data_IF_819789359365
#
_entry.id   IF_819789359365
#
_cell.length_a   1.000
_cell.length_b   1.000
_cell.length_c   1.000
_cell.angle_alpha   90.00
_cell.angle_beta   90.00
_cell.angle_gamma   90.00
#
_symmetry.space_group_name_H-M   'P 1'
#
loop_
_entity.id
_entity.type
_entity.pdbx_description
1 polymer ?
#
# COMPACT_ATOMS: atom_id res chain seq x y z
N UNK A 1 1.53 16.46 15.00
CA UNK A 1 0.19 16.42 14.54
C UNK A 1 0.07 15.85 13.56
N UNK A 2 -0.74 14.74 13.29
CA UNK A 2 -0.55 13.76 12.49
C UNK A 2 -0.98 14.40 10.80
N UNK A 3 -0.35 14.72 10.37
CA UNK A 3 -0.36 15.15 8.54
C UNK A 3 0.31 14.19 7.72
N UNK A 4 0.23 14.16 6.27
CA UNK A 4 0.11 13.75 5.88
C UNK A 4 1.84 13.50 5.13
N UNK A 5 2.69 14.53 5.40
CA UNK A 5 3.95 14.57 5.96
C UNK A 5 4.81 14.33 6.96
N UNK A 6 4.35 13.85 8.04
CA UNK A 6 5.05 13.17 8.92
C UNK A 6 5.42 12.11 9.09
N UNK A 7 4.48 10.91 8.52
CA UNK A 7 4.31 9.88 8.34
C UNK A 7 4.08 9.13 6.54
N UNK A 8 5.05 8.24 6.17
CA UNK A 8 4.31 7.48 4.88
C UNK A 8 3.86 6.55 5.19
N UNK A 9 2.52 6.17 4.59
CA UNK A 9 1.60 4.92 4.19
C UNK A 9 1.58 5.16 2.87
N UNK A 10 1.83 3.76 2.65
CA UNK A 10 2.28 3.28 1.41
C UNK A 10 1.26 1.80 1.07
N UNK A 11 0.63 1.79 0.05
CA UNK A 11 0.14 0.20 -0.49
C UNK A 11 0.33 -0.23 -1.18
N UNK A 12 0.18 -1.81 -1.49
CA UNK A 12 0.33 -2.61 -2.85
C UNK A 12 -0.94 -3.07 -3.52
N UNK A 13 -1.33 -2.93 -4.35
CA UNK A 13 -2.35 -3.48 -4.87
C UNK A 13 -1.85 -4.61 -5.90
N UNK A 14 -2.70 -5.81 -5.70
CA UNK A 14 -2.84 -7.15 -6.34
C UNK A 14 -3.18 -8.47 -6.05
N UNK A 15 -3.40 -9.47 -6.97
CA UNK A 15 -3.87 -10.75 -6.12
C UNK A 15 -3.08 -11.16 -5.21
N UNK A 16 -3.26 -11.57 -3.98
CA UNK A 16 -2.68 -12.85 -3.44
C UNK A 16 -1.42 -11.77 -2.52
N UNK A 17 -1.45 -10.68 -2.64
CA UNK A 17 -0.18 -9.93 -2.41
C UNK A 17 -0.40 -9.89 -0.95
N UNK A 18 -1.03 -10.31 0.32
CA UNK A 18 -0.66 -10.14 1.24
C UNK A 18 0.55 -11.05 1.96
N UNK A 19 1.15 -12.50 1.40
CA UNK A 19 2.05 -13.05 1.97
C UNK A 19 3.60 -12.23 1.52
N UNK A 20 3.43 -11.15 0.52
CA UNK A 20 4.62 -10.27 -0.05
C UNK A 20 5.70 -9.68 1.12
N UNK A 21 7.31 -10.19 0.39
CA UNK A 21 8.18 -9.43 1.55
C UNK A 21 8.32 -8.09 0.67
N UNK A 22 7.81 -7.38 -0.10
CA UNK A 22 7.82 -6.02 -0.30
C UNK A 22 7.45 -5.00 1.18
N UNK A 23 6.51 -5.41 1.97
CA UNK A 23 6.05 -4.36 2.82
C UNK A 23 6.41 -4.93 3.75
N UNK A 24 7.47 -5.78 4.41
CA UNK A 24 8.89 -5.54 5.80
C UNK A 24 9.87 -5.19 5.27
N UNK A 25 10.58 -5.52 3.65
CA UNK A 25 11.41 -4.95 3.43
C UNK A 25 11.59 -3.35 3.15
N UNK A 26 10.46 -2.86 3.00
CA UNK A 26 10.38 -1.13 2.84
C UNK A 26 10.28 -0.51 4.08
N UNK A 27 9.15 -1.22 4.97
CA UNK A 27 9.38 -0.59 6.58
C UNK A 27 10.58 -1.44 7.05
N UNK A 28 11.48 -1.56 7.00
CA UNK A 28 12.54 -1.95 7.84
C UNK A 28 13.93 -0.97 6.79
N UNK A 29 13.66 -0.58 6.15
CA UNK A 29 14.31 0.63 5.54
C UNK A 29 13.66 1.87 5.82
N UNK A 30 12.44 2.11 6.03
CA UNK A 30 12.19 3.52 6.40
C UNK A 30 12.55 3.19 8.20
N UNK A 31 12.53 2.17 8.88
CA UNK A 31 13.34 2.50 10.28
C UNK A 31 14.93 2.42 10.09
N UNK A 32 15.31 1.97 8.96
CA UNK A 32 16.80 2.07 9.14
C UNK A 32 17.43 3.64 9.08
N UNK A 33 16.27 4.58 8.53
CA UNK A 33 16.67 5.95 8.07
C UNK A 33 15.59 6.95 9.39
N UNK A 34 14.94 6.44 10.14
CA UNK A 34 14.32 6.89 10.87
C UNK A 34 13.12 7.85 10.47
N UNK A 35 12.46 7.15 9.38
CA UNK A 35 11.66 7.46 9.05
C UNK A 35 10.19 6.69 9.39
N UNK A 36 8.89 7.90 9.92
CA UNK A 36 8.07 6.41 10.55
C UNK A 36 7.14 6.23 8.98
N UNK A 37 7.56 4.95 8.55
CA UNK A 37 7.13 4.46 7.01
C UNK A 37 6.30 3.25 7.66
N UNK A 38 5.42 2.84 6.79
CA UNK A 38 4.20 2.13 7.39
C UNK A 38 3.34 1.34 5.73
N UNK A 39 3.36 -0.04 5.79
CA UNK A 39 3.32 -0.55 4.17
C UNK A 39 2.12 -1.20 4.47
N UNK A 40 1.22 -1.69 3.83
CA UNK A 40 -0.17 -1.82 3.73
C UNK A 40 -0.83 -2.55 2.24
N UNK A 41 -0.75 -3.92 2.50
CA UNK A 41 -1.27 -4.82 1.15
C UNK A 41 -2.97 -4.63 0.96
N UNK A 42 -3.06 -4.45 -0.24
CA UNK A 42 -4.50 -4.34 -0.11
C UNK A 42 -4.80 -5.41 -1.35
N UNK A 43 -5.53 -6.70 -0.75
CA UNK A 43 -5.53 -7.57 -1.45
C UNK A 43 -6.58 -7.73 -2.62
N UNK A 44 -6.46 -7.92 -3.43
CA UNK A 44 -8.13 -8.16 -4.29
C UNK A 44 -8.67 -9.33 -4.01
N UNK A 45 -7.64 -10.77 -4.04
CA UNK A 45 -8.29 -12.27 -3.81
C UNK A 45 -8.92 -11.79 -2.28
N UNK A 46 -8.60 -11.53 -0.93
CA UNK A 46 -9.19 -11.31 0.32
C UNK A 46 -10.00 -10.16 0.14
N UNK A 47 -10.47 -8.96 -0.65
CA UNK A 47 -11.19 -8.25 -0.85
C UNK A 47 -12.69 -8.98 -1.84
N UNK A 48 -12.34 -10.26 -2.53
CA UNK A 48 -13.59 -10.40 -3.58
C UNK A 48 -13.23 -9.89 -4.74
N UNK A 49 -12.38 -9.01 -5.07
CA UNK A 49 -12.46 -8.00 -6.13
C UNK A 49 -11.88 -8.30 -7.40
N UNK A 50 -12.73 -7.83 -8.25
CA UNK A 50 -12.26 -8.16 -9.64
C UNK A 50 -10.66 -7.15 -10.13
N UNK A 51 -10.28 -7.48 -11.34
CA UNK A 51 -8.85 -6.91 -10.59
C UNK A 51 -8.83 -5.01 -11.46
N UNK A 52 -10.28 -5.11 -12.42
CA UNK A 52 -10.71 -3.65 -12.99
C UNK A 52 -10.80 -2.57 -11.67
N UNK A 53 -11.05 -3.13 -10.71
CA UNK A 53 -11.21 -2.60 -9.32
C UNK A 53 -10.49 -1.64 -9.23
N UNK A 54 -8.96 -1.36 -9.57
CA UNK A 54 -7.38 -1.17 -9.23
C UNK A 54 -8.05 0.42 -9.35
N UNK A 55 -8.68 0.96 -10.86
CA UNK A 55 -9.16 2.30 -10.15
C UNK A 55 -9.67 3.01 -9.44
N UNK A 56 -10.43 2.01 -8.95
CA UNK A 56 -11.37 2.92 -7.57
C UNK A 56 -10.46 2.66 -6.57
N UNK A 57 -10.03 1.57 -6.48
CA UNK A 57 -8.75 1.64 -5.31
C UNK A 57 -7.68 2.76 -5.30
N UNK A 58 -7.26 3.12 -6.45
CA UNK A 58 -6.41 4.17 -6.57
C UNK A 58 -6.59 5.36 -6.01
N UNK A 59 -7.46 5.43 -6.64
CA UNK A 59 -8.53 6.87 -5.91
C UNK A 59 -8.82 7.12 -4.64
N UNK A 60 -9.52 5.87 -4.11
CA UNK A 60 -10.20 5.76 -2.74
C UNK A 60 -8.19 6.07 -1.55
N UNK A 61 -7.53 5.08 -2.48
CA UNK A 61 -5.97 5.30 -1.77
C UNK A 61 -5.81 7.30 -1.01
N UNK A 62 -6.21 7.84 -2.50
CA UNK A 62 -5.59 9.02 -2.80
C UNK A 62 -6.25 10.17 -1.53
N UNK A 63 -7.86 9.59 -1.51
CA UNK A 63 -8.48 10.08 -0.57
C UNK A 63 -8.18 9.91 1.24
N UNK A 64 -7.46 8.49 1.27
CA UNK A 64 -7.73 7.58 2.63
C UNK A 64 -5.78 8.28 2.64
N UNK A 65 -5.14 9.23 2.33
CA UNK A 65 -3.89 9.70 2.70
C UNK A 65 -3.11 8.61 2.58
N UNK A 66 -3.11 7.95 1.08
CA UNK A 66 -1.95 7.21 1.08
C UNK A 66 -0.89 8.42 0.32
N UNK A 67 0.39 8.09 0.88
CA UNK A 67 1.55 8.54 0.23
C UNK A 67 2.17 8.15 -1.28
N UNK A 68 1.11 6.83 -1.11
CA UNK A 68 2.23 6.21 -2.72
C UNK A 68 1.82 4.61 -2.86
N UNK A 69 1.89 4.00 -3.88
CA UNK A 69 1.04 3.03 -4.06
C UNK A 69 2.10 2.07 -5.05
N UNK A 70 2.53 1.10 -4.68
CA UNK A 70 2.72 -0.05 -5.79
C UNK A 70 1.64 -0.96 -6.13
N UNK A 71 1.79 -1.34 -7.56
CA UNK A 71 1.14 -2.06 -7.89
C UNK A 71 1.61 -3.45 -8.36
N UNK A 72 0.68 -4.54 -8.63
CA UNK A 72 0.87 -5.62 -9.27
C UNK A 72 0.09 -6.84 -9.20
N UNK A 73 0.38 -7.91 -10.69
CA UNK A 73 -0.29 -8.23 -11.60
C UNK A 73 -1.31 -9.69 -10.65
N UNK A 74 -2.02 -9.93 -11.12
CA UNK A 74 -3.14 -8.96 -11.67
C UNK A 74 -3.90 -7.73 -11.19
N UNK A 75 -4.22 -6.78 -11.84
CA UNK A 75 -4.45 -5.56 -11.54
C UNK A 75 -5.56 -4.89 -12.81
#
# INVERSE_FOLDING_TARGET
MSLPSESYLIGLIGDGVTPSLTPPMHEREGAAHGLPYLYRPIDLTAHGLPAESVGELVRAARFLGFNGLNITHPC
#
